data_IF_286440517474
#
_entry.id   IF_286440517474
#
_cell.length_a   1.000
_cell.length_b   1.000
_cell.length_c   1.000
_cell.angle_alpha   90.00
_cell.angle_beta   90.00
_cell.angle_gamma   90.00
#
_symmetry.space_group_name_H-M   'P 1'
#
loop_
_entity.id
_entity.type
_entity.pdbx_description
1 polymer ?
#
# COMPACT_ATOMS: atom_id res chain seq x y z
N UNK A 1 -6.92 -20.10 7.86
CA UNK A 1 -5.56 -18.97 6.87
C UNK A 1 -6.47 -18.19 5.95
N UNK A 2 -7.33 -18.71 5.12
CA UNK A 2 -8.52 -18.22 4.25
C UNK A 2 -9.29 -17.17 4.36
N UNK A 3 -9.76 -17.24 5.62
CA UNK A 3 -10.99 -16.23 5.57
C UNK A 3 -10.17 -14.95 6.45
N UNK A 4 -8.92 -15.27 7.23
CA UNK A 4 -7.99 -13.95 7.25
C UNK A 4 -7.49 -13.44 6.08
N UNK A 5 -7.41 -13.84 4.63
CA UNK A 5 -6.71 -13.53 3.68
C UNK A 5 -8.01 -12.39 3.04
N UNK A 6 -9.05 -13.24 3.15
CA UNK A 6 -10.25 -12.46 2.73
C UNK A 6 -10.93 -11.28 3.69
N UNK A 7 -11.19 -11.36 4.71
CA UNK A 7 -11.17 -10.45 5.86
C UNK A 7 -10.33 -9.34 5.81
N UNK A 8 -8.65 -9.73 5.50
CA UNK A 8 -7.65 -8.53 5.37
C UNK A 8 -7.52 -7.70 3.80
N UNK A 9 -8.03 -8.79 2.96
CA UNK A 9 -8.21 -8.14 1.50
C UNK A 9 -9.71 -6.88 1.48
N UNK A 10 -10.63 -7.09 2.13
CA UNK A 10 -12.14 -6.23 2.73
C UNK A 10 -11.29 -5.40 3.30
N UNK A 11 -10.64 -5.18 4.27
CA UNK A 11 -10.40 -4.00 5.57
C UNK A 11 -9.41 -3.31 4.34
N UNK A 12 -8.68 -3.97 3.34
CA UNK A 12 -7.57 -3.10 2.07
C UNK A 12 -8.20 -2.43 1.57
N UNK A 13 -9.54 -2.58 0.84
CA UNK A 13 -9.99 -2.31 -0.11
C UNK A 13 -11.23 -1.24 0.77
N UNK A 14 -11.48 -0.99 1.57
CA UNK A 14 -12.19 -0.54 2.43
C UNK A 14 -11.16 0.85 2.71
N UNK A 15 -10.16 0.57 3.51
CA UNK A 15 -8.78 1.62 3.59
C UNK A 15 -8.77 1.84 2.44
N UNK A 16 -8.63 1.55 1.53
CA UNK A 16 -8.47 2.87 -0.02
C UNK A 16 -9.58 3.48 -0.41
N UNK A 17 -10.52 3.03 -0.43
CA UNK A 17 -11.80 4.07 -0.77
C UNK A 17 -11.56 5.50 0.71
N UNK A 18 -11.52 4.80 1.64
CA UNK A 18 -11.28 5.82 2.94
C UNK A 18 -10.17 6.88 2.18
N UNK A 19 -8.81 6.59 1.57
CA UNK A 19 -7.63 7.21 1.48
C UNK A 19 -7.97 8.29 0.66
N UNK A 20 -8.73 7.88 -0.47
CA UNK A 20 -9.60 8.51 -1.65
C UNK A 20 -10.57 9.39 -1.17
N UNK A 21 -11.26 9.13 -0.06
CA UNK A 21 -12.25 10.28 0.03
C UNK A 21 -11.52 11.48 1.08
N UNK A 22 -10.64 10.60 2.15
CA UNK A 22 -9.69 12.10 2.77
C UNK A 22 -9.01 12.69 1.77
N UNK A 23 -8.52 12.29 0.89
CA UNK A 23 -7.89 13.16 -0.19
C UNK A 23 -8.97 13.87 -0.64
N UNK A 24 -9.57 13.33 -1.43
CA UNK A 24 -10.45 14.03 -2.15
C UNK A 24 -11.49 15.46 -1.21
N UNK A 25 -11.47 15.32 -0.15
CA UNK A 25 -12.19 16.14 0.19
C UNK A 25 -11.40 17.45 1.05
N UNK A 26 -9.97 16.82 1.38
CA UNK A 26 -9.09 17.45 1.77
C UNK A 26 -8.08 18.21 0.87
N UNK A 27 -8.07 17.87 -0.02
CA UNK A 27 -7.20 18.18 -1.50
C UNK A 27 -7.65 19.87 -1.79
N UNK A 28 -9.45 20.47 -1.81
CA UNK A 28 -9.06 21.57 -2.46
C UNK A 28 -8.86 22.75 -0.69
N UNK A 29 -8.04 22.50 0.65
CA UNK A 29 -8.32 23.26 1.36
C UNK A 29 -6.87 23.66 2.07
N UNK A 30 -5.96 22.63 1.84
CA UNK A 30 -4.71 21.93 2.41
C UNK A 30 -3.84 21.84 0.98
N UNK A 31 -2.52 22.32 1.05
CA UNK A 31 -1.31 21.71 0.44
C UNK A 31 -1.04 20.05 -0.29
N UNK A 32 -1.37 19.68 -1.30
CA UNK A 32 -1.56 18.17 -1.75
C UNK A 32 -0.55 17.36 -1.14
N UNK A 33 0.49 17.70 -0.72
CA UNK A 33 1.49 16.94 0.00
C UNK A 33 1.01 16.43 1.49
N UNK A 34 0.39 17.53 1.96
CA UNK A 34 -0.58 17.60 3.39
C UNK A 34 -1.53 16.56 4.18
N UNK A 35 -2.51 16.74 2.29
CA UNK A 35 -3.82 15.81 2.20
C UNK A 35 -3.40 14.58 1.77
N UNK A 36 -2.15 14.20 1.08
CA UNK A 36 -1.61 12.86 0.69
C UNK A 36 -1.25 12.10 2.48
N UNK A 37 -0.22 12.90 2.73
CA UNK A 37 0.35 11.88 4.32
C UNK A 37 -0.70 12.05 4.89
N UNK A 38 -2.18 12.95 5.61
CA UNK A 38 -3.30 12.30 5.83
C UNK A 38 -4.41 11.88 5.61
N UNK A 39 -4.38 11.31 4.37
CA UNK A 39 -5.16 10.30 3.75
C UNK A 39 -4.70 9.32 3.76
N UNK A 40 -2.97 9.32 3.77
CA UNK A 40 -2.29 7.54 4.30
C UNK A 40 -2.35 7.38 5.68
N UNK A 41 -2.38 8.61 6.42
CA UNK A 41 -2.24 8.00 8.07
C UNK A 41 -3.59 7.59 8.26
N UNK A 42 -4.86 8.27 8.13
CA UNK A 42 -6.11 7.67 8.33
C UNK A 42 -6.27 6.41 7.81
N UNK A 43 -5.82 6.20 6.37
CA UNK A 43 -6.44 4.79 5.78
C UNK A 43 -5.81 3.60 6.56
N UNK A 44 -4.33 4.10 6.90
CA UNK A 44 -3.30 3.22 7.60
C UNK A 44 -4.42 2.87 9.26
N UNK A 45 -4.48 3.65 10.35
CA UNK A 45 -4.77 3.92 11.16
C UNK A 45 -6.85 3.19 11.14
N UNK A 46 -7.30 3.37 10.09
CA UNK A 46 -8.68 2.89 9.78
C UNK A 46 -8.37 0.90 9.63
N UNK A 47 -7.31 0.94 8.74
CA UNK A 47 -6.86 -0.33 8.06
C UNK A 47 -6.40 -1.16 9.66
N UNK A 48 -6.00 -0.58 10.53
CA UNK A 48 -5.26 -1.32 11.92
C UNK A 48 -6.66 -1.72 12.60
N UNK A 49 -7.36 -0.79 12.85
CA UNK A 49 -8.29 -0.54 14.06
C UNK A 49 -9.59 -1.65 13.14
N UNK A 50 -9.66 -1.96 12.17
CA UNK A 50 -10.66 -3.13 11.61
C UNK A 50 -9.82 -4.31 11.40
N UNK A 51 -8.51 -4.29 11.39
CA UNK A 51 -7.78 -5.50 11.11
C UNK A 51 -7.58 -6.29 12.58
N UNK A 52 -7.63 -4.92 13.65
CA UNK A 52 -7.21 -5.71 15.16
C UNK A 52 -8.36 -6.05 15.87
N UNK A 53 -9.69 -5.49 15.32
CA UNK A 53 -11.25 -5.86 15.99
C UNK A 53 -11.73 -7.03 15.12
N UNK A 54 -11.40 -7.28 14.16
CA UNK A 54 -12.29 -8.27 13.08
C UNK A 54 -11.38 -9.39 12.92
N UNK A 55 -10.48 -9.05 12.12
CA UNK A 55 -9.58 -10.05 11.20
C UNK A 55 -8.59 -10.61 12.33
N UNK A 56 -8.29 -10.02 13.44
CA UNK A 56 -7.38 -10.80 14.09
C UNK A 56 -7.48 -10.54 15.57
N UNK A 57 -9.29 -10.67 15.30
CA UNK A 57 -9.48 -10.18 17.12
C UNK A 57 -9.21 -11.52 18.01
N UNK A 58 -9.09 -12.90 17.51
CA UNK A 58 -8.61 -13.88 18.58
C UNK A 58 -6.94 -13.68 19.03
N UNK A 59 -6.12 -13.01 18.09
CA UNK A 59 -4.66 -13.16 17.83
C UNK A 59 -4.15 -12.06 18.40
N UNK A 60 -5.03 -11.45 19.06
CA UNK A 60 -4.66 -10.32 19.99
C UNK A 60 -3.50 -10.07 21.02
N UNK A 61 -2.09 -10.25 20.80
CA UNK A 61 -1.06 -10.53 21.94
C UNK A 61 -0.55 -8.68 22.06
N UNK A 62 0.21 -8.78 23.38
CA UNK A 62 0.67 -7.72 24.08
C UNK A 62 -0.53 -6.01 23.89
N UNK A 63 0.04 -5.00 23.84
CA UNK A 63 -0.47 -3.46 24.06
C UNK A 63 -0.70 -3.19 22.40
N UNK A 64 -1.72 -2.66 22.39
CA UNK A 64 -2.62 -2.41 21.30
C UNK A 64 -1.48 -1.10 20.55
N UNK A 65 -0.83 -0.41 20.99
CA UNK A 65 0.35 0.78 20.72
C UNK A 65 1.73 -0.47 19.96
N UNK A 66 2.00 -1.43 20.58
CA UNK A 66 2.82 -2.26 19.92
C UNK A 66 2.69 -2.56 18.69
N UNK A 67 1.15 -3.05 18.20
CA UNK A 67 0.82 -4.05 17.26
C UNK A 67 0.39 -2.41 16.33
N UNK A 68 0.14 -1.73 16.79
CA UNK A 68 0.32 -0.37 15.88
C UNK A 68 1.30 0.16 15.21
N UNK A 69 2.51 0.10 15.90
CA UNK A 69 3.48 0.73 16.00
C UNK A 69 4.59 -0.62 14.54
N UNK A 70 3.92 -1.73 15.02
CA UNK A 70 4.30 -2.98 13.98
C UNK A 70 3.71 -2.93 12.62
N UNK A 71 2.29 -2.36 12.71
CA UNK A 71 1.58 -2.50 11.60
C UNK A 71 2.06 -1.48 10.60
N UNK A 72 2.39 -0.22 11.04
CA UNK A 72 3.31 0.61 10.17
C UNK A 72 4.18 0.45 9.79
N UNK A 73 5.53 -0.10 10.31
CA UNK A 73 6.04 -0.87 9.81
C UNK A 73 6.12 -1.86 8.44
N UNK A 74 5.00 -2.59 8.93
CA UNK A 74 4.41 -3.37 8.00
C UNK A 74 3.74 -3.30 6.77
N UNK A 75 3.25 -1.81 6.96
CA UNK A 75 2.34 -1.25 5.74
C UNK A 75 3.41 -0.20 4.99
N UNK A 76 4.79 0.37 5.31
CA UNK A 76 5.67 1.30 4.85
C UNK A 76 6.42 -0.07 4.53
N UNK A 77 6.55 -1.28 4.51
CA UNK A 77 7.44 -2.25 3.77
C UNK A 77 6.54 -2.67 2.30
N UNK A 78 5.41 -3.02 2.74
CA UNK A 78 4.34 -2.90 1.76
C UNK A 78 4.27 -1.51 0.56
N UNK A 79 4.16 -0.64 0.77
CA UNK A 79 4.35 0.57 0.23
C UNK A 79 5.91 0.32 -0.63
N UNK A 80 6.36 0.40 -0.03
CA UNK A 80 8.16 0.14 -0.84
C UNK A 80 8.33 -1.24 -1.62
N UNK A 81 7.90 -1.87 -1.10
CA UNK A 81 7.71 -3.38 -1.99
C UNK A 81 7.11 -3.45 -3.38
N UNK A 82 5.39 -2.44 -3.19
CA UNK A 82 4.94 -2.14 -4.34
C UNK A 82 5.63 -1.42 -5.60
N UNK A 83 6.06 -0.12 -4.46
CA UNK A 83 6.90 0.76 -5.37
C UNK A 83 8.24 -0.08 -6.18
N UNK A 84 8.84 -0.77 -5.74
CA UNK A 84 10.04 -1.65 -5.95
C UNK A 84 9.46 -2.41 -7.81
N UNK A 85 8.54 -3.12 -7.13
CA UNK A 85 7.70 -3.81 -8.33
C UNK A 85 7.24 -3.42 -9.14
N UNK A 86 6.64 -2.24 -9.01
CA UNK A 86 6.61 -1.48 -9.91
C UNK A 86 7.87 -0.64 -11.00
N UNK A 87 8.15 -0.20 -10.61
CA UNK A 87 9.81 0.13 -11.38
C UNK A 87 10.42 -1.34 -11.79
N UNK A 88 10.72 -2.38 -11.02
CA UNK A 88 11.06 -3.24 -11.49
C UNK A 88 10.52 -3.95 -12.89
N UNK A 89 8.84 -3.87 -12.98
CA UNK A 89 8.06 -4.49 -14.34
C UNK A 89 8.39 -3.61 -15.31
N UNK A 90 7.97 -2.09 -15.03
CA UNK A 90 8.29 -1.06 -15.62
C UNK A 90 9.49 -1.18 -16.76
N UNK A 91 11.02 -1.66 -16.22
CA UNK A 91 12.53 -1.69 -16.68
C UNK A 91 12.16 -3.13 -17.58
N UNK A 92 11.43 -4.66 -16.89
CA UNK A 92 11.79 -4.91 -17.75
C UNK A 92 10.51 -5.08 -18.92
N UNK A 93 9.40 -4.81 -18.80
CA UNK A 93 8.92 -4.14 -20.57
C UNK A 93 9.17 -3.62 -21.05
N UNK A 94 10.18 -2.35 -20.47
CA UNK A 94 10.39 -1.16 -21.24
C UNK A 94 11.98 -1.38 -21.51
N UNK A 95 12.16 -1.83 -22.88
CA UNK A 95 13.45 -1.85 -22.90
C UNK A 95 13.98 -0.43 -23.22
N UNK A 96 14.56 0.30 -22.13
CA UNK A 96 15.31 1.65 -21.66
C UNK A 96 16.60 1.13 -22.47
N UNK A 97 16.99 2.28 -23.28
CA UNK A 97 18.15 2.01 -24.08
C UNK A 97 19.71 2.16 -23.00
N UNK A 98 19.14 3.07 -22.11
CA UNK A 98 20.42 3.96 -21.04
C UNK A 98 19.86 3.99 -19.53
N UNK A 99 20.66 3.79 -18.89
CA UNK A 99 20.27 4.08 -17.25
C UNK A 99 19.52 5.95 -17.06
N UNK A 100 20.20 7.28 -18.03
CA UNK A 100 19.76 8.21 -18.65
C UNK A 100 17.95 8.29 -18.49
N UNK A 101 17.83 7.31 -19.29
CA UNK A 101 16.20 7.56 -19.92
C UNK A 101 15.18 6.77 -18.52
N UNK A 102 15.95 6.04 -17.66
CA UNK A 102 15.28 5.36 -16.83
C UNK A 102 15.32 6.48 -15.49
N UNK A 103 16.17 6.99 -15.52
CA UNK A 103 16.02 8.24 -14.52
C UNK A 103 15.01 9.45 -14.92
N UNK A 104 14.88 9.62 -16.23
CA UNK A 104 14.11 10.32 -16.40
C UNK A 104 12.67 10.34 -16.56
N UNK A 105 12.58 9.06 -16.36
CA UNK A 105 11.10 8.26 -16.12
C UNK A 105 10.55 8.25 -14.72
N UNK A 106 11.55 7.98 -14.05
CA UNK A 106 11.62 8.24 -12.70
C UNK A 106 11.06 9.44 -11.79
N UNK A 107 12.09 10.52 -12.56
CA UNK A 107 11.82 11.92 -11.77
C UNK A 107 10.43 12.72 -12.66
N UNK A 108 10.62 12.41 -14.05
CA UNK A 108 10.20 13.47 -14.85
C UNK A 108 8.89 13.00 -15.56
N UNK A 109 8.18 11.55 -15.64
CA UNK A 109 7.37 10.68 -15.80
C UNK A 109 6.88 11.25 -17.41
N UNK A 110 7.81 11.16 -17.91
CA UNK A 110 7.06 11.23 -19.75
C UNK A 110 6.62 9.78 -20.40
N UNK A 111 5.80 9.33 -20.11
CA UNK A 111 5.70 8.04 -21.25
C UNK A 111 4.25 7.98 -21.85
N UNK A 112 3.80 8.18 -22.89
CA UNK A 112 3.18 7.61 -24.05
C UNK A 112 2.96 6.26 -23.93
N UNK A 113 2.81 5.57 -22.82
CA UNK A 113 2.56 3.94 -22.55
C UNK A 113 1.12 3.54 -23.13
N UNK A 114 0.67 2.82 -23.52
CA UNK A 114 -1.11 2.73 -23.69
C UNK A 114 -1.81 2.51 -22.17
N UNK A 115 -2.83 3.17 -21.72
CA UNK A 115 -2.54 3.26 -20.50
C UNK A 115 -3.31 1.90 -19.46
N UNK A 116 -3.65 0.71 -20.27
CA UNK A 116 -3.90 -0.59 -19.61
C UNK A 116 -2.57 -1.33 -18.96
N UNK A 117 -1.61 -0.90 -19.96
CA UNK A 117 -0.24 -1.63 -19.74
C UNK A 117 0.40 -1.12 -18.11
N UNK A 118 0.13 0.29 -17.93
CA UNK A 118 0.57 0.88 -16.80
C UNK A 118 -0.49 0.13 -15.67
N UNK A 119 -1.59 0.27 -15.86
CA UNK A 119 -2.38 -0.40 -15.35
C UNK A 119 -2.35 -1.46 -14.82
N UNK A 120 -1.73 -2.89 -15.86
CA UNK A 120 -1.73 -4.08 -14.98
C UNK A 120 -0.66 -4.17 -14.21
N UNK A 121 0.72 -2.96 -14.56
CA UNK A 121 1.63 -3.42 -13.41
C UNK A 121 1.85 -3.08 -12.38
N UNK A 122 0.77 -1.44 -11.96
CA UNK A 122 0.30 -0.82 -10.78
C UNK A 122 -0.18 -2.11 -9.93
N UNK A 123 -1.25 -2.89 -10.58
CA UNK A 123 -2.25 -4.08 -9.93
C UNK A 123 -1.28 -4.57 -9.32
N UNK A 124 -0.33 -5.27 -10.32
CA UNK A 124 1.32 -6.39 -10.21
C UNK A 124 1.55 -5.82 -8.60
N UNK A 125 1.62 -4.47 -8.91
CA UNK A 125 2.36 -4.20 -7.61
C UNK A 125 2.04 -3.54 -6.45
N UNK A 126 0.35 -3.24 -6.52
CA UNK A 126 -0.50 -3.09 -5.47
C UNK A 126 -0.85 -4.89 -4.70
N UNK A 127 -0.81 -5.68 -5.84
CA UNK A 127 -0.82 -7.35 -5.03
C UNK A 127 0.06 -7.73 -4.48
N UNK A 128 1.30 -7.56 -4.66
CA UNK A 128 2.38 -7.31 -4.04
C UNK A 128 2.94 -7.22 -2.85
N UNK A 129 2.86 -5.80 -2.53
CA UNK A 129 2.55 -5.04 -1.29
C UNK A 129 1.88 -5.41 -0.62
N UNK A 130 0.94 -5.82 -1.00
CA UNK A 130 -0.41 -6.19 -0.27
C UNK A 130 0.03 -7.65 0.30
N UNK A 131 -0.07 -8.61 -0.07
CA UNK A 131 0.60 -10.01 0.04
C UNK A 131 1.52 -9.68 0.83
N UNK A 132 3.06 -9.00 0.95
CA UNK A 132 3.64 -8.57 1.80
C UNK A 132 3.66 -8.18 3.19
N UNK A 133 2.68 -7.70 3.21
CA UNK A 133 1.88 -6.83 4.29
C UNK A 133 0.75 -7.32 5.08
N UNK A 134 0.37 -8.51 4.44
CA UNK A 134 -0.22 -9.33 4.63
C UNK A 134 0.47 -10.25 5.49
N UNK A 135 1.86 -10.98 4.82
CA UNK A 135 2.75 -11.50 5.36
C UNK A 135 2.98 -11.58 7.06
N UNK A 136 3.51 -10.03 6.88
CA UNK A 136 4.05 -9.61 8.26
C UNK A 136 3.02 -8.68 8.78
N UNK A 137 2.07 -8.74 8.51
CA UNK A 137 0.51 -8.73 9.72
C UNK A 137 0.43 -10.39 10.46
N UNK A 138 0.59 -11.05 9.55
CA UNK A 138 0.29 -12.51 10.65
C UNK A 138 1.47 -12.97 10.91
N UNK A 139 2.85 -12.54 10.78
CA UNK A 139 4.23 -13.07 11.26
C UNK A 139 5.20 -12.07 12.59
N UNK A 140 4.49 -10.98 12.23
CA UNK A 140 5.43 -9.72 13.13
C UNK A 140 4.16 -8.90 13.57
N UNK A 141 3.27 -8.82 13.64
CA UNK A 141 1.89 -8.02 13.68
C UNK A 141 1.12 -8.43 15.07
N UNK A 142 0.79 -9.73 14.44
CA UNK A 142 -0.52 -10.33 15.75
C UNK A 142 0.32 -11.90 15.49
N UNK A 143 1.27 -12.24 14.98
CA UNK A 143 2.52 -13.22 15.58
C UNK A 143 1.65 -14.44 15.97
N UNK A 144 0.80 -14.81 14.84
CA UNK A 144 0.09 -16.30 14.34
C UNK A 144 0.73 -17.15 13.96
#
# INVERSE_FOLDING_TARGET
MLEKVIKYAIVGGLGTIVNEGILLSTKPFIPIAISLALAIEISILFNFILNDIWTFKDSRKGKIMTRLWKFHVSSLVGGVVQYIIVIALVVLFIHFGNLTQLLFLLFFSSLHLSSLYLAIINFLGIVAGFGVRFILSIRYVWEI
#
